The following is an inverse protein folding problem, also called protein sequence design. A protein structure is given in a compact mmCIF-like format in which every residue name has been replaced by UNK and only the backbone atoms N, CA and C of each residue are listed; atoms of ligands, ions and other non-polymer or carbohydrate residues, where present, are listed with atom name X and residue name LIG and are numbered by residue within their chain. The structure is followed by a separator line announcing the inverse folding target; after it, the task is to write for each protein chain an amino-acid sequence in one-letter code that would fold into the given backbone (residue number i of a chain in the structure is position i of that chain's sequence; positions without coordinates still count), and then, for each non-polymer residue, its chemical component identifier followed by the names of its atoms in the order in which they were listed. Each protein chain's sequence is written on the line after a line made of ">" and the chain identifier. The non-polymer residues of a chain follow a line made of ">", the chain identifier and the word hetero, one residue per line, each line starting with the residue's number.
data_IF_848214310474
#
_entry.id   IF_848214310474
#
_cell.length_a   1.000
_cell.length_b   1.000
_cell.length_c   1.000
_cell.angle_alpha   90.00
_cell.angle_beta   90.00
_cell.angle_gamma   90.00
#
_symmetry.space_group_name_H-M   'P 1'
#
loop_
_entity.id
_entity.type
_entity.pdbx_description
1 polymer ?
#
# COMPACT_ATOMS: atom_id res chain seq x y z
N UNK A 1 6.74 -6.94 7.96
CA UNK A 1 6.55 -6.66 6.83
C UNK A 1 6.45 -5.19 7.15
N UNK A 2 7.73 -4.29 6.40
CA UNK A 2 7.60 -2.97 6.80
C UNK A 2 6.30 -1.92 6.48
N UNK A 3 4.94 -2.10 6.51
CA UNK A 3 4.03 -1.50 6.47
C UNK A 3 2.90 -2.04 7.15
N UNK A 4 2.73 -2.63 7.49
CA UNK A 4 1.59 -3.65 8.05
C UNK A 4 1.57 -2.80 9.31
N UNK A 5 1.89 -2.45 10.23
CA UNK A 5 1.30 -1.43 11.19
C UNK A 5 1.08 0.38 10.94
N UNK A 6 1.37 0.57 9.43
CA UNK A 6 0.90 1.91 8.66
C UNK A 6 -0.64 1.54 8.25
N UNK A 7 -1.35 2.26 8.86
CA UNK A 7 -2.69 1.93 8.17
C UNK A 7 -2.94 2.04 7.09
N UNK A 8 -1.97 1.38 6.14
CA UNK A 8 -2.20 1.55 5.01
C UNK A 8 -3.09 0.34 3.68
N UNK A 9 -3.45 0.43 2.97
CA UNK A 9 -4.72 -0.32 2.52
C UNK A 9 -3.90 -1.68 2.03
N UNK A 10 -2.58 -1.61 1.87
CA UNK A 10 -1.69 -2.41 0.53
C UNK A 10 -1.70 -3.96 1.31
N UNK A 11 -1.26 -4.52 2.89
CA UNK A 11 -1.43 -5.49 3.48
C UNK A 11 -2.45 -6.31 3.26
N UNK A 12 -3.65 -4.92 3.95
CA UNK A 12 -4.87 -5.84 3.77
C UNK A 12 -5.37 -6.55 2.53
N UNK A 13 -5.15 -5.74 1.55
CA UNK A 13 -5.36 -6.12 0.12
C UNK A 13 -4.80 -7.08 -0.11
N UNK A 14 -3.53 -7.68 0.20
CA UNK A 14 -2.38 -8.53 -0.36
C UNK A 14 -2.97 -9.69 0.27
N UNK A 15 -3.17 -10.09 1.61
CA UNK A 15 -4.36 -10.94 2.56
C UNK A 15 -5.37 -11.24 1.74
N UNK A 16 -6.39 -10.27 1.68
CA UNK A 16 -7.62 -10.57 1.19
C UNK A 16 -7.40 -11.23 -0.14
N UNK A 17 -6.57 -10.66 -1.25
CA UNK A 17 -6.14 -11.38 -2.37
C UNK A 17 -5.56 -12.30 -2.48
N UNK A 18 -5.09 -13.02 -1.67
CA UNK A 18 -4.37 -14.53 -1.44
C UNK A 18 -4.96 -15.38 -0.51
N UNK A 19 -6.22 -14.98 0.12
CA UNK A 19 -7.14 -15.87 0.46
C UNK A 19 -8.15 -16.32 -0.55
N UNK A 20 -8.62 -14.63 -1.31
CA UNK A 20 -9.65 -14.97 -2.35
C UNK A 20 -8.96 -16.43 -3.02
N UNK A 21 -7.69 -16.49 -3.61
CA UNK A 21 -7.34 -16.87 -4.52
C UNK A 21 -7.13 -18.47 -4.02
N UNK A 22 -6.80 -18.19 -2.61
CA UNK A 22 -6.72 -20.03 -2.22
C UNK A 22 -8.01 -20.58 -1.78
N UNK A 23 -9.01 -19.60 -0.86
CA UNK A 23 -10.30 -20.57 -1.38
C UNK A 23 -10.76 -21.00 -2.63
N UNK A 24 -10.97 -19.93 -3.08
CA UNK A 24 -11.30 -20.09 -4.88
C UNK A 24 -10.96 -21.46 -5.63
N UNK A 25 -9.49 -21.34 -5.21
CA UNK A 25 -8.60 -23.74 -5.35
C UNK A 25 -9.47 -24.29 -4.90
N UNK A 26 -10.19 -23.92 -3.87
CA UNK A 26 -10.35 -25.28 -2.97
C UNK A 26 -11.60 -26.75 -3.88
N UNK A 27 -10.84 -27.65 -3.82
CA UNK A 27 -11.68 -28.70 -4.55
C UNK A 27 -12.91 -28.89 -4.04
N UNK A 28 -13.08 -29.08 -2.97
CA UNK A 28 -14.70 -29.15 -2.09
C UNK A 28 -15.28 -27.72 -1.52
N UNK A 29 -15.96 -27.10 -2.16
CA UNK A 29 -16.38 -25.41 -1.72
C UNK A 29 -17.67 -25.62 -1.16
N UNK A 30 -17.64 -25.09 0.35
CA UNK A 30 -18.63 -25.30 1.27
C UNK A 30 -18.77 -23.77 1.17
N UNK A 31 -20.22 -23.33 1.97
CA UNK A 31 -20.55 -22.11 1.86
C UNK A 31 -19.75 -20.84 2.70
N UNK A 32 -19.01 -21.44 3.89
CA UNK A 32 -17.72 -20.60 3.95
C UNK A 32 -17.24 -20.48 3.23
N UNK A 33 -16.89 -21.09 2.49
CA UNK A 33 -15.40 -21.37 1.33
C UNK A 33 -16.19 -20.17 0.57
N UNK A 34 -17.26 -19.80 -0.61
CA UNK A 34 -17.72 -18.95 -0.48
C UNK A 34 -17.88 -17.57 -0.10
N UNK A 35 -18.51 -17.75 1.34
CA UNK A 35 -18.42 -16.52 2.05
C UNK A 35 -16.88 -15.69 2.27
N UNK A 36 -16.08 -16.80 2.32
CA UNK A 36 -14.27 -16.30 2.53
C UNK A 36 -13.91 -15.87 1.25
N UNK A 37 -14.10 -16.46 -0.18
CA UNK A 37 -13.45 -15.82 -0.99
C UNK A 37 -14.54 -14.51 -1.05
N UNK A 38 -16.03 -14.09 -0.85
CA UNK A 38 -16.08 -12.75 -1.11
C UNK A 38 -15.70 -11.73 -0.25
N UNK A 39 -15.42 -12.10 1.39
CA UNK A 39 -15.12 -11.30 2.06
C UNK A 39 -13.74 -11.03 1.80
N UNK A 40 -12.40 -11.95 1.51
CA UNK A 40 -11.53 -11.67 0.97
C UNK A 40 -11.51 -10.46 0.28
N UNK A 41 -12.55 -10.47 -1.44
CA UNK A 41 -12.10 -9.57 -2.07
C UNK A 41 -12.71 -8.31 -1.73
N UNK A 42 -13.64 -8.74 -0.72
CA UNK A 42 -14.90 -7.21 0.14
C UNK A 42 -13.88 -6.48 0.70
N UNK A 43 -12.69 -6.87 1.72
CA UNK A 43 -11.71 -6.25 2.10
C UNK A 43 -10.76 -5.47 1.37
N UNK A 44 -10.20 -6.49 -0.10
CA UNK A 44 -9.33 -5.97 -0.88
C UNK A 44 -9.79 -4.99 -1.57
N UNK A 45 -11.03 -5.24 -2.02
CA UNK A 45 -11.62 -3.86 -2.90
C UNK A 45 -11.84 -2.64 -1.98
N UNK A 46 -12.79 -2.73 -0.86
CA UNK A 46 -12.83 -1.40 0.20
C UNK A 46 -12.01 -0.74 0.33
N UNK A 47 -10.61 -1.58 0.86
CA UNK A 47 -9.21 -0.76 1.09
C UNK A 47 -8.44 -0.18 -0.69
N UNK A 48 -8.69 -0.67 -1.47
CA UNK A 48 -8.53 -0.28 -2.61
C UNK A 48 -9.02 -0.51 -3.97
N UNK A 49 -10.26 -0.15 -4.90
CA UNK A 49 -11.11 -0.71 -5.51
C UNK A 49 -10.49 -1.11 -6.72
N UNK A 50 -9.34 -0.54 -7.36
CA UNK A 50 -9.13 -1.05 -8.61
C UNK A 50 -7.82 -2.66 -8.51
N UNK A 51 -7.47 -2.49 -7.40
CA UNK A 51 -6.72 -3.65 -6.99
C UNK A 51 -7.99 -5.38 -6.98
N UNK A 52 -9.10 -4.85 -6.13
CA UNK A 52 -10.31 -5.68 -5.80
C UNK A 52 -10.28 -5.93 -7.57
N UNK A 53 -10.35 -5.16 -8.01
CA UNK A 53 -11.16 -5.08 -9.84
C UNK A 53 -10.09 -5.73 -10.79
N UNK A 54 -8.87 -6.13 -10.57
CA UNK A 54 -7.69 -6.61 -10.77
C UNK A 54 -7.19 -8.09 -10.51
N UNK A 55 -7.63 -8.06 -9.34
CA UNK A 55 -7.50 -9.32 -8.28
C UNK A 55 -8.57 -10.10 -9.19
N UNK A 56 -9.45 -9.79 -9.41
CA UNK A 56 -10.62 -10.36 -9.72
C UNK A 56 -10.94 -10.75 -10.91
N UNK A 57 -10.54 -10.14 -11.56
CA UNK A 57 -10.36 -10.18 -13.24
C UNK A 57 -9.88 -11.52 -13.34
N UNK A 58 -9.12 -12.37 -13.29
CA UNK A 58 -8.25 -13.59 -13.33
C UNK A 58 -9.08 -14.74 -12.90
N UNK A 59 -9.64 -14.51 -11.84
CA UNK A 59 -10.61 -15.67 -10.49
C UNK A 59 -12.05 -15.27 -11.51
N UNK A 60 -12.78 -14.44 -12.11
CA UNK A 60 -13.73 -14.12 -12.95
C UNK A 60 -13.52 -14.93 -14.91
N UNK A 61 -12.49 -14.87 -15.13
CA UNK A 61 -11.92 -15.63 -16.25
C UNK A 61 -11.91 -16.93 -15.98
N UNK A 62 -11.43 -17.74 -15.38
CA UNK A 62 -11.36 -18.66 -15.03
C UNK A 62 -12.29 -19.61 -14.10
N UNK A 63 -13.46 -18.75 -13.86
CA UNK A 63 -14.77 -19.08 -13.50
C UNK A 63 -15.45 -19.27 -14.34
N UNK A 64 -15.99 -18.52 -15.09
CA UNK A 64 -17.11 -18.30 -16.32
C UNK A 64 -16.36 -19.26 -17.54
N UNK A 65 -14.59 -19.56 -17.57
CA UNK A 65 -14.14 -20.56 -18.50
C UNK A 65 -14.39 -22.15 -18.47
N UNK A 66 -14.90 -22.24 -17.43
CA UNK A 66 -15.24 -24.00 -16.86
C UNK A 66 -16.75 -23.20 -16.49
N UNK A 67 -17.43 -24.10 -17.43
CA UNK A 67 -18.59 -24.55 -17.60
C UNK A 67 -19.44 -25.45 -16.64
N UNK A 68 -18.98 -25.37 -15.23
CA UNK A 68 -19.92 -26.21 -14.06
C UNK A 68 -20.75 -25.66 -13.61
N UNK A 69 -21.75 -26.20 -12.47
CA UNK A 69 -22.49 -24.84 -12.22
C UNK A 69 -21.91 -24.89 -10.68
N UNK A 70 -21.06 -25.50 -9.86
CA UNK A 70 -19.80 -25.28 -9.21
C UNK A 70 -19.51 -23.97 -9.22
N UNK A 71 -19.13 -23.60 -10.39
CA UNK A 71 -17.94 -22.41 -11.16
C UNK A 71 -19.08 -21.23 -10.94
N UNK A 72 -20.20 -21.34 -11.17
CA UNK A 72 -21.06 -19.99 -11.19
C UNK A 72 -21.14 -19.58 -9.80
N UNK A 73 -21.12 -20.84 -8.51
CA UNK A 73 -21.09 -20.03 -7.09
C UNK A 73 -20.20 -19.61 -6.76
N UNK A 74 -18.76 -19.71 -7.19
CA UNK A 74 -17.42 -18.82 -7.61
C UNK A 74 -17.23 -17.50 -7.77
N UNK A 75 -17.98 -17.68 -8.86
CA UNK A 75 -18.23 -16.47 -9.83
C UNK A 75 -19.20 -15.13 -9.08
N UNK A 76 -20.25 -15.85 -8.63
CA UNK A 76 -21.09 -14.82 -7.69
C UNK A 76 -20.92 -14.25 -6.17
N UNK A 77 -19.57 -15.18 -5.60
CA UNK A 77 -19.22 -15.00 -4.81
C UNK A 77 -17.81 -14.42 -4.90
N UNK A 78 -16.99 -13.87 -6.10
CA UNK A 78 -15.84 -12.97 -6.79
C UNK A 78 -17.20 -11.80 -7.01
N UNK A 79 -18.16 -11.82 -7.30
CA UNK A 79 -18.68 -10.38 -8.37
C UNK A 79 -19.59 -10.21 -6.61
N UNK A 80 -19.77 -10.67 -6.02
CA UNK A 80 -20.35 -10.00 -4.48
C UNK A 80 -19.40 -9.67 -4.00
N UNK A 81 -18.57 -10.23 -3.19
CA UNK A 81 -17.00 -9.35 -2.86
C UNK A 81 -16.84 -7.85 -3.55
N UNK A 82 -16.41 -8.08 -4.53
CA UNK A 82 -16.26 -6.90 -5.44
C UNK A 82 -17.50 -5.65 -5.25
N UNK A 83 -18.41 -6.24 -5.50
CA UNK A 83 -19.65 -5.23 -5.64
C UNK A 83 -19.27 -4.80 -3.83
N UNK A 84 -19.51 -5.55 -2.77
CA UNK A 84 -19.77 -5.32 -1.22
C UNK A 84 -18.83 -4.50 -1.19
N UNK A 85 -17.63 -4.90 -1.24
CA UNK A 85 -16.20 -3.45 -1.41
C UNK A 85 -16.53 -2.27 -1.80
N UNK A 86 -16.79 -2.41 -3.18
CA UNK A 86 -17.16 -1.37 -3.85
C UNK A 86 -17.96 -0.08 -3.82
N UNK A 87 -19.44 -0.29 -2.61
CA UNK A 87 -20.32 -0.32 -2.55
C UNK A 87 -19.77 1.14 -1.98
N UNK A 88 -19.43 1.07 -0.62
CA UNK A 88 -18.80 2.31 -0.18
C UNK A 88 -18.65 3.34 -0.91
N UNK A 89 -17.62 3.48 -1.49
CA UNK A 89 -16.89 3.90 -2.50
C UNK A 89 -17.40 4.76 -3.35
N UNK A 90 -18.15 3.88 -4.57
CA UNK A 90 -19.30 4.37 -5.52
C UNK A 90 -20.16 5.61 -5.10
N UNK A 91 -21.03 4.99 -3.71
CA UNK A 91 -22.18 6.15 -2.73
C UNK A 91 -21.57 7.36 -2.55
N UNK A 92 -19.98 7.01 -2.11
CA UNK A 92 -19.22 8.41 -1.48
C UNK A 92 -18.73 8.77 -2.73
N UNK A 93 -19.24 8.47 -3.63
CA UNK A 93 -18.77 9.31 -5.55
C UNK A 93 -19.74 9.80 -5.76
N UNK A 94 -21.00 9.39 -5.53
CA UNK A 94 -22.23 10.55 -5.66
C UNK A 94 -22.32 11.14 -4.92
N UNK A 95 -22.39 10.65 -3.36
CA UNK A 95 -22.56 12.03 -2.49
C UNK A 95 -21.28 13.14 -2.26
N UNK A 96 -20.26 12.95 -2.66
CA UNK A 96 -19.38 14.02 -2.29
C UNK A 96 -18.86 14.74 -4.01
N UNK A 97 -18.69 13.60 -5.13
CA UNK A 97 -17.72 14.18 -5.94
C UNK A 97 -18.80 14.27 -7.00
N UNK A 98 -19.80 14.04 -7.07
CA UNK A 98 -20.48 14.47 -8.11
C UNK A 98 -20.91 13.26 -9.36
N UNK A 99 -20.07 11.74 -8.76
CA UNK A 99 -20.16 10.87 -9.71
C UNK A 99 -19.00 9.83 -9.40
N UNK A 100 -19.07 9.12 -10.12
CA UNK A 100 -17.39 7.79 -10.21
C UNK A 100 -16.46 9.02 -10.85
N UNK A 101 -16.91 9.34 -12.35
CA UNK A 101 -16.33 9.72 -13.08
C UNK A 101 -15.42 10.94 -12.71
N UNK A 102 -16.24 11.85 -11.77
CA UNK A 102 -15.39 12.90 -11.44
C UNK A 102 -14.53 12.69 -10.06
N UNK A 103 -14.88 11.61 -9.52
CA UNK A 103 -14.32 10.95 -8.32
C UNK A 103 -12.75 10.31 -8.99
N UNK A 104 -12.37 10.15 -10.46
CA UNK A 104 -11.70 9.11 -11.02
C UNK A 104 -11.07 10.29 -11.52
N UNK A 105 -11.21 11.40 -11.90
CA UNK A 105 -10.82 12.49 -12.49
C UNK A 105 -10.00 13.28 -11.06
N UNK A 106 -10.85 13.42 -10.70
CA UNK A 106 -10.09 13.73 -9.16
C UNK A 106 -8.55 13.27 -8.89
N UNK A 107 -8.82 12.26 -8.47
CA UNK A 107 -8.17 10.62 -8.22
C UNK A 107 -6.93 10.94 -9.17
N UNK A 108 -7.48 11.16 -10.29
CA UNK A 108 -6.21 10.87 -11.45
C UNK A 108 -5.07 12.31 -11.11
N UNK A 109 -6.27 13.30 -11.29
CA UNK A 109 -5.16 15.02 -10.69
C UNK A 109 -4.28 14.57 -9.49
N UNK A 110 -4.74 14.06 -8.56
CA UNK A 110 -3.91 13.99 -6.99
C UNK A 110 -2.81 12.59 -7.15
N UNK A 111 -3.08 11.82 -7.76
CA UNK A 111 -2.28 10.94 -8.38
C UNK A 111 -0.87 11.30 -9.21
N UNK A 112 -1.09 12.80 -9.81
CA UNK A 112 0.26 13.36 -10.79
C UNK A 112 -0.53 12.69 -12.32
N UNK A 113 -1.91 12.73 -12.75
CA UNK A 113 -2.17 12.19 -13.71
C UNK A 113 -2.11 10.61 -14.23
N UNK A 114 -3.02 9.66 -14.32
CA UNK A 114 -3.03 8.68 -14.53
C UNK A 114 -3.39 8.49 -15.78
N UNK A 115 -1.98 7.84 -16.53
CA UNK A 115 -1.88 7.32 -18.09
C UNK A 115 -1.52 6.63 -18.53
N UNK A 116 -1.67 5.95 -19.48
CA UNK A 116 -0.78 4.52 -20.14
C UNK A 116 1.02 5.22 -20.31
N UNK A 117 1.97 4.53 -19.52
CA UNK A 117 3.28 4.91 -19.43
C UNK A 117 3.87 3.57 -18.54
N UNK A 118 5.16 3.98 -19.46
CA UNK A 118 6.29 2.81 -18.49
C UNK A 118 7.04 3.22 -17.19
N UNK A 119 5.73 3.09 -16.32
CA UNK A 119 6.45 3.08 -14.90
C UNK A 119 7.51 2.30 -14.44
N UNK A 120 7.70 1.05 -15.01
CA UNK A 120 8.87 0.01 -14.26
C UNK A 120 9.89 1.14 -13.54
N UNK A 121 10.64 2.22 -14.05
CA UNK A 121 11.75 3.15 -13.82
C UNK A 121 11.37 3.55 -12.77
N UNK A 122 10.11 3.80 -12.10
CA UNK A 122 9.80 4.39 -11.01
C UNK A 122 9.45 3.50 -9.47
N UNK A 123 8.91 2.23 -9.97
CA UNK A 123 9.37 1.33 -9.31
C UNK A 123 11.18 1.19 -8.69
N UNK A 124 11.97 0.81 -10.13
CA UNK A 124 13.12 0.84 -9.38
C UNK A 124 13.90 2.25 -8.52
N UNK A 125 13.09 3.48 -8.81
CA UNK A 125 14.19 3.80 -8.08
C UNK A 125 13.50 3.91 -6.65
N UNK A 126 12.33 3.35 -6.02
CA UNK A 126 12.03 3.73 -4.92
C UNK A 126 12.37 2.30 -4.33
N UNK A 127 12.63 0.81 -4.81
CA UNK A 127 13.20 -0.18 -4.28
C UNK A 127 14.04 -0.41 -3.06
N UNK A 128 15.00 0.65 -2.81
CA UNK A 128 15.62 0.72 -1.77
C UNK A 128 15.26 2.15 -0.58
N UNK A 129 14.53 2.64 -1.18
CA UNK A 129 13.82 4.11 -0.75
C UNK A 129 14.05 5.02 -1.10
N UNK A 130 13.14 6.06 -1.86
CA UNK A 130 12.24 6.63 -0.58
C UNK A 130 11.31 6.17 -0.71
N UNK A 131 10.23 5.88 0.02
CA UNK A 131 9.09 4.57 0.40
C UNK A 131 8.02 5.39 -0.55
N UNK A 132 7.86 6.53 -0.67
CA UNK A 132 7.21 7.01 -1.74
C UNK A 132 8.43 8.11 -2.89
N UNK A 133 8.42 7.95 -4.02
CA UNK A 133 9.60 8.67 -4.88
C UNK A 133 8.10 9.03 -5.52
N UNK A 134 8.19 10.54 -5.46
CA UNK A 134 6.85 11.79 -6.25
C UNK A 134 7.30 13.16 -6.40
N UNK A 135 7.71 13.58 -7.50
CA UNK A 135 8.16 12.59 -8.75
C UNK A 135 9.18 12.14 -8.85
N UNK A 136 9.36 10.73 -9.48
CA UNK A 136 10.62 9.92 -9.25
C UNK A 136 12.05 10.37 -10.11
N UNK A 137 12.27 11.90 -10.57
CA UNK A 137 13.52 12.17 -11.16
C UNK A 137 14.43 12.36 -10.73
N UNK A 138 14.77 12.40 -9.34
CA UNK A 138 16.04 12.60 -8.56
C UNK A 138 16.82 11.47 -7.58
N UNK A 139 15.90 10.34 -7.65
CA UNK A 139 16.37 9.27 -7.04
C UNK A 139 17.16 8.40 -7.79
N UNK A 140 18.51 8.05 -6.85
CA UNK A 140 19.53 6.87 -8.08
C UNK A 140 18.65 5.71 -7.66
N UNK A 141 19.26 4.56 -8.78
CA UNK A 141 18.72 3.10 -8.91
C UNK A 141 19.79 2.75 -7.83
N UNK A 142 19.53 2.10 -6.86
CA UNK A 142 20.57 1.10 -6.18
C UNK A 142 20.48 -0.15 -6.75
N UNK A 143 21.40 -0.48 -7.83
CA UNK A 143 21.28 -1.76 -8.06
C UNK A 143 21.26 -2.89 -7.60
N UNK A 144 22.29 -3.37 -6.46
CA UNK A 144 21.88 -4.25 -4.80
C UNK A 144 20.50 -4.74 -4.82
N UNK A 145 19.86 -3.07 -4.58
CA UNK A 145 18.12 -3.80 -4.11
C UNK A 145 17.45 -4.08 -5.37
N UNK A 146 17.86 -3.99 -6.44
CA UNK A 146 17.11 -5.04 -7.25
C UNK A 146 17.41 -6.23 -7.58
N UNK A 147 17.74 -7.04 -6.82
CA UNK A 147 18.30 -8.14 -6.84
C UNK A 147 17.03 -8.92 -6.70
N UNK A 148 15.96 -8.22 -5.80
CA UNK A 148 14.40 -9.15 -5.42
C UNK A 148 13.53 -9.07 -7.10
N UNK A 149 13.90 -8.05 -7.88
CA UNK A 149 13.29 -7.83 -9.15
C UNK A 149 13.75 -8.77 -10.06
N UNK A 150 15.37 -9.55 -9.85
CA UNK A 150 15.57 -10.57 -10.33
C UNK A 150 15.24 -12.08 -9.93
N UNK A 151 15.55 -12.04 -8.36
CA UNK A 151 15.46 -13.35 -7.16
C UNK A 151 13.76 -14.01 -7.77
N UNK A 152 13.17 -12.86 -7.58
CA UNK A 152 11.67 -13.21 -7.33
C UNK A 152 11.35 -14.55 -8.73
N UNK A 153 11.15 -13.55 -9.65
CA UNK A 153 10.82 -13.94 -11.18
C UNK A 153 11.67 -15.09 -10.88
N UNK A 154 13.06 -15.52 -11.29
CA UNK A 154 13.83 -16.80 -11.35
C UNK A 154 12.96 -17.89 -10.31
N UNK A 155 12.78 -17.66 -8.65
CA UNK A 155 12.03 -18.91 -7.81
C UNK A 155 10.82 -19.15 -8.61
N UNK A 156 10.12 -17.86 -9.15
CA UNK A 156 8.53 -18.61 -9.30
C UNK A 156 8.77 -19.37 -10.63
N UNK A 157 9.96 -18.96 -11.73
CA UNK A 157 9.91 -20.00 -13.00
C UNK A 157 10.68 -21.10 -12.41
N UNK A 158 11.66 -21.60 -11.45
CA UNK A 158 12.04 -22.71 -10.91
C UNK A 158 11.15 -23.60 -9.85
N UNK A 159 9.56 -22.54 -9.94
CA UNK A 159 9.03 -23.22 -8.81
C UNK A 159 7.61 -24.06 -10.49
N UNK A 160 7.44 -23.40 -10.95
CA UNK A 160 6.17 -23.84 -12.22
C UNK A 160 7.45 -24.65 -13.12
N UNK A 161 8.31 -25.12 -13.15
CA UNK A 161 9.08 -25.81 -13.68
C UNK A 161 9.13 -27.24 -12.78
N UNK A 162 9.17 -26.88 -11.45
CA UNK A 162 9.47 -28.09 -10.53
C UNK A 162 7.95 -29.06 -10.09
N UNK A 163 7.14 -28.29 -10.23
CA UNK A 163 5.83 -28.46 -10.20
C UNK A 163 5.42 -29.51 -11.23
N UNK A 164 6.04 -28.77 -12.38
CA UNK A 164 5.54 -29.43 -13.85
C UNK A 164 6.42 -30.81 -14.30
N UNK A 165 7.19 -30.94 -13.75
CA UNK A 165 8.10 -32.20 -12.99
C UNK A 165 7.14 -32.96 -12.57
N UNK A 166 6.59 -32.53 -11.80
CA UNK A 166 6.28 -33.78 -10.40
C UNK A 166 4.60 -33.34 -11.06
N UNK A 167 4.08 -32.85 -11.20
CA UNK A 167 2.59 -33.50 -11.98
C UNK A 167 2.70 -34.50 -13.08
N UNK A 168 3.37 -34.85 -13.56
CA UNK A 168 3.49 -35.86 -14.26
C UNK A 168 2.98 -36.96 -13.62
N UNK A 169 4.19 -37.16 -12.40
CA UNK A 169 3.97 -38.41 -11.56
C UNK A 169 2.75 -38.22 -10.72
N UNK A 170 2.29 -36.91 -9.91
CA UNK A 170 1.17 -37.10 -9.26
C UNK A 170 -0.30 -36.93 -10.16
N UNK A 171 -0.32 -36.96 -10.80
CA UNK A 171 -1.44 -36.71 -11.96
C UNK A 171 -2.89 -35.90 -11.40
N UNK A 172 -3.41 -36.47 -11.02
CA UNK A 172 -4.87 -35.52 -10.98
C UNK A 172 -4.33 -34.42 -9.85
N UNK A 173 -3.82 -34.35 -8.74
CA UNK A 173 -2.97 -33.88 -7.65
C UNK A 173 -2.01 -32.77 -8.21
N UNK A 174 -1.12 -33.15 -8.99
CA UNK A 174 -0.04 -32.39 -9.82
C UNK A 174 -1.16 -31.61 -10.71
N UNK A 175 -1.83 -31.75 -11.19
CA UNK A 175 -2.00 -30.41 -12.41
C UNK A 175 -2.72 -29.65 -11.54
N UNK A 176 -3.81 -30.06 -10.78
CA UNK A 176 -4.02 -29.24 -9.75
C UNK A 176 -3.51 -28.07 -9.37
N UNK A 177 -2.44 -28.34 -8.95
CA UNK A 177 -1.50 -27.80 -8.00
C UNK A 177 -0.71 -26.71 -9.10
N UNK A 178 -0.39 -27.64 -10.11
CA UNK A 178 0.30 -26.53 -11.64
C UNK A 178 -0.36 -25.74 -11.70
N UNK A 179 -1.72 -25.61 -11.95
CA UNK A 179 -3.21 -24.83 -12.17
C UNK A 179 -3.30 -23.63 -10.81
N UNK A 180 -3.23 -23.88 -9.86
CA UNK A 180 -3.23 -23.09 -8.94
C UNK A 180 -2.21 -22.13 -8.93
N UNK A 181 -1.02 -22.44 -9.42
CA UNK A 181 0.43 -21.77 -9.31
C UNK A 181 0.32 -20.91 -10.06
N UNK A 182 -0.17 -21.10 -11.32
CA UNK A 182 -0.80 -20.52 -12.46
C UNK A 182 -1.54 -19.51 -12.26
N UNK A 183 -2.72 -19.22 -12.20
CA UNK A 183 -3.31 -18.95 -11.28
C UNK A 183 -3.12 -17.54 -10.53
N UNK A 184 -2.45 -18.23 -9.46
CA UNK A 184 -1.90 -16.97 -8.50
C UNK A 184 -0.63 -16.16 -9.24
N UNK A 185 -0.15 -16.33 -10.29
CA UNK A 185 0.84 -15.84 -11.10
C UNK A 185 0.24 -15.03 -11.90
N UNK A 186 -0.62 -15.43 -12.71
CA UNK A 186 -2.22 -14.58 -13.13
C UNK A 186 -2.58 -13.63 -12.50
N UNK A 187 -2.92 -13.88 -11.14
CA UNK A 187 -3.90 -12.67 -10.23
C UNK A 187 -2.73 -11.62 -9.66
N UNK A 188 -1.36 -12.68 -9.73
CA UNK A 188 -0.25 -11.62 -9.30
C UNK A 188 0.26 -10.15 -10.33
N UNK A 189 0.47 -10.83 -11.72
CA UNK A 189 0.65 -10.38 -12.57
C UNK A 189 -0.04 -9.22 -12.76
N UNK A 190 -1.85 -9.13 -12.69
CA UNK A 190 -2.55 -8.45 -13.25
C UNK A 190 -3.03 -7.28 -12.27
N UNK A 191 -2.80 -7.41 -10.69
CA UNK A 191 -2.70 -6.88 -9.39
C UNK A 191 -1.27 -5.77 -9.69
N UNK A 192 0.05 -6.28 -10.26
CA UNK A 192 1.27 -5.46 -10.81
C UNK A 192 0.86 -4.40 -11.52
N UNK A 193 -0.04 -4.89 -12.86
CA UNK A 193 -0.25 -3.98 -13.98
C UNK A 193 -0.76 -2.51 -14.25
N UNK A 194 -1.50 -2.32 -13.14
CA UNK A 194 -1.95 -0.81 -13.17
C UNK A 194 -0.96 -0.15 -12.33
N UNK A 195 0.05 -0.29 -11.48
CA UNK A 195 1.58 0.38 -10.90
C UNK A 195 2.66 0.43 -12.17
N UNK A 196 2.55 -1.15 -12.98
CA UNK A 196 3.61 -0.55 -13.82
C UNK A 196 3.25 -0.34 -15.41
N UNK A 197 2.17 0.27 -15.54
CA UNK A 197 1.65 0.75 -16.36
C UNK A 197 0.65 2.13 -16.51
N UNK A 198 0.37 2.54 -15.34
CA UNK A 198 -0.42 3.93 -15.07
C UNK A 198 -0.19 4.89 -14.05
N UNK A 199 0.71 4.00 -13.26
CA UNK A 199 1.03 5.47 -11.85
C UNK A 199 2.17 6.06 -12.11
N UNK A 200 2.44 7.48 -12.27
CA UNK A 200 3.59 7.86 -12.45
C UNK A 200 4.88 8.01 -11.58
N UNK A 201 4.59 7.07 -10.62
CA UNK A 201 5.21 7.21 -9.09
C UNK A 201 5.52 6.19 -8.28
N UNK A 202 6.27 5.87 -8.06
CA UNK A 202 7.04 4.69 -7.08
C UNK A 202 6.49 4.53 -5.75
N UNK A 203 5.92 3.24 -5.37
CA UNK A 203 5.88 2.98 -3.91
C UNK A 203 6.04 1.46 -3.77
N UNK A 204 7.27 0.78 -2.95
CA UNK A 204 7.66 -0.99 -3.29
C UNK A 204 6.16 -1.22 -2.65
N UNK A 205 4.91 -0.90 -1.27
CA UNK A 205 3.97 -1.03 -1.39
C UNK A 205 3.03 -1.50 -2.25
N UNK A 206 3.04 -0.76 -3.45
CA UNK A 206 2.34 -0.75 -4.42
C UNK A 206 2.00 -2.56 -4.71
N UNK A 207 3.07 -3.03 -4.97
CA UNK A 207 3.20 -4.23 -5.52
C UNK A 207 2.77 -5.64 -4.64
N UNK A 208 2.50 -5.09 -3.06
CA UNK A 208 2.90 -6.09 -2.20
C UNK A 208 1.37 -7.18 -2.55
N UNK A 209 0.07 -7.26 -2.90
CA UNK A 209 -0.29 -8.69 -3.40
C UNK A 209 0.03 -8.84 -4.15
N UNK A 210 0.52 -8.84 -5.27
CA UNK A 210 1.62 -9.44 -6.49
C UNK A 210 2.66 -10.37 -5.61
N UNK A 211 2.99 -9.70 -4.47
CA UNK A 211 4.71 -10.27 -3.97
C UNK A 211 3.98 -11.30 -3.19
N UNK A 212 2.90 -11.51 -2.67
CA UNK A 212 1.81 -12.06 -1.62
C UNK A 212 1.79 -13.42 -2.34
N UNK A 213 1.02 -12.80 -3.49
CA UNK A 213 0.67 -14.18 -5.04
C UNK A 213 1.93 -14.83 -5.57
N UNK A 214 2.65 -14.23 -5.80
CA UNK A 214 4.28 -14.85 -6.46
C UNK A 214 4.84 -15.41 -5.63
N UNK A 215 4.74 -15.49 -4.22
CA UNK A 215 5.73 -15.94 -3.22
C UNK A 215 5.96 -17.26 -2.69
N UNK A 216 4.15 -18.16 -3.23
CA UNK A 216 3.59 -18.65 -3.10
C UNK A 216 4.37 -19.89 -3.73
N UNK A 217 4.31 -19.69 -5.28
CA UNK A 217 5.64 -20.48 -6.69
C UNK A 217 7.17 -20.18 -6.17
N UNK A 218 7.29 -18.90 -5.67
CA UNK A 218 8.87 -18.94 -5.32
C UNK A 218 9.24 -19.57 -4.36
N UNK A 219 8.30 -19.87 -3.28
CA UNK A 219 8.93 -20.94 -1.96
C UNK A 219 8.49 -22.28 -2.58
N UNK A 220 7.91 -22.60 -3.27
CA UNK A 220 8.29 -24.02 -4.30
C UNK A 220 9.35 -24.28 -5.16
N UNK A 221 9.49 -23.19 -5.72
CA UNK A 221 11.17 -22.99 -6.51
C UNK A 221 12.31 -23.41 -5.28
N UNK A 222 12.10 -22.68 -4.46
CA UNK A 222 13.14 -22.46 -3.58
C UNK A 222 13.19 -23.80 -2.43
N UNK A 223 12.43 -24.89 -1.85
CA UNK A 223 12.26 -25.97 -2.24
C UNK A 223 12.74 -26.79 -2.80
N UNK A 224 12.23 -26.63 -3.97
CA UNK A 224 12.86 -28.20 -5.37
C UNK A 224 14.54 -27.59 -5.19
N UNK A 225 14.81 -26.39 -5.55
CA UNK A 225 16.31 -26.11 -5.08
C UNK A 225 17.30 -26.60 -3.98
N UNK A 226 16.55 -26.46 -2.78
CA UNK A 226 16.86 -26.97 -1.13
C UNK A 226 17.11 -28.72 -1.78
N UNK A 227 16.42 -29.35 -2.47
CA UNK A 227 16.29 -30.54 -2.38
C UNK A 227 17.46 -31.26 -3.00
N UNK A 228 17.48 -30.22 -4.10
CA UNK A 228 18.53 -30.49 -4.93
C UNK A 228 20.20 -30.38 -4.83
N UNK A 229 20.36 -28.91 -3.40
CA UNK A 229 21.40 -28.96 -2.67
C UNK A 229 21.93 -29.73 -1.98
N UNK A 230 20.76 -30.77 -1.41
CA UNK A 230 21.19 -31.78 -0.28
C UNK A 230 21.95 -33.04 -1.11
N UNK A 231 21.89 -33.03 -2.79
CA UNK A 231 22.45 -34.14 -3.29
C UNK A 231 23.97 -33.32 -3.81
N UNK A 232 24.10 -31.90 -4.06
CA UNK A 232 25.41 -31.50 -4.41
C UNK A 232 25.99 -30.62 -3.70
N UNK A 233 27.35 -30.20 -2.94
CA UNK A 233 28.08 -29.43 -2.08
C UNK A 233 27.74 -27.82 -2.70
N UNK A 234 28.18 -27.73 -3.99
CA UNK A 234 28.51 -26.94 -4.59
C UNK A 234 27.19 -26.39 -4.88
N UNK A 235 26.12 -26.62 -5.04
CA UNK A 235 24.65 -26.13 -5.21
C UNK A 235 24.04 -25.56 -4.14
N UNK A 236 24.55 -26.73 -2.82
CA UNK A 236 24.28 -25.78 -1.67
C UNK A 236 25.22 -24.52 -1.15
N UNK A 237 26.06 -24.46 -1.57
CA UNK A 237 27.15 -23.45 -1.37
C UNK A 237 26.42 -22.11 -2.04
N UNK A 238 26.10 -22.38 -3.66
CA UNK A 238 25.07 -21.39 -4.18
C UNK A 238 24.59 -20.94 -4.12
N UNK A 239 23.27 -21.79 -3.30
CA UNK A 239 22.11 -21.44 -2.54
C UNK A 239 22.14 -20.86 -1.55
N UNK A 240 23.18 -21.13 -0.49
CA UNK A 240 23.42 -20.02 1.24
C UNK A 240 23.82 -19.09 0.16
N UNK A 241 25.32 -18.86 -0.89
CA UNK A 241 25.38 -17.21 -0.96
C UNK A 241 24.30 -16.77 -1.89
N UNK A 242 23.65 -16.97 -2.18
CA UNK A 242 22.56 -16.57 -2.53
C UNK A 242 21.72 -16.07 -1.37
N UNK A 243 20.76 -16.72 -0.31
CA UNK A 243 20.69 -16.84 0.12
C UNK A 243 20.72 -15.39 1.14
N UNK A 244 22.28 -15.74 1.63
CA UNK A 244 23.05 -14.91 2.89
C UNK A 244 23.00 -13.26 1.60
N UNK A 245 23.07 -13.29 0.15
CA UNK A 245 23.87 -12.39 -0.09
C UNK A 245 22.22 -11.18 -0.30
N UNK A 246 21.09 -12.25 -0.67
CA UNK A 246 19.90 -11.33 -0.24
C UNK A 246 19.35 -11.27 1.25
N UNK A 247 19.67 -11.59 2.33
CA UNK A 247 19.16 -11.67 3.43
C UNK A 247 20.20 -10.29 4.11
N UNK A 248 21.64 -10.08 3.20
CA UNK A 248 22.32 -9.02 3.23
C UNK A 248 21.87 -7.61 3.07
N UNK A 249 21.35 -7.68 1.93
CA UNK A 249 20.69 -6.46 1.44
C UNK A 249 19.15 -6.22 2.12
N UNK A 250 18.49 -7.26 2.25
CA UNK A 250 17.14 -6.85 2.67
C UNK A 250 16.82 -6.51 4.34
N UNK A 251 18.01 -6.91 5.02
CA UNK A 251 18.37 -6.71 6.71
C UNK A 251 18.65 -5.43 6.83
N UNK A 252 19.70 -4.81 6.28
CA UNK A 252 20.19 -3.53 5.87
C UNK A 252 18.90 -2.32 5.64
N UNK A 253 17.94 -2.66 4.49
CA UNK A 253 17.01 -1.50 3.81
C UNK A 253 16.02 -1.72 5.30
N UNK A 254 15.47 -2.68 5.53
CA UNK A 254 14.21 -3.04 6.63
C UNK A 254 14.99 -2.37 7.78
N UNK A 255 15.63 -2.61 8.39
CA UNK A 255 16.35 -2.24 9.94
C UNK A 255 16.52 -0.39 9.35
N UNK A 256 17.39 0.35 8.29
CA UNK A 256 17.28 1.60 8.11
C UNK A 256 15.70 2.47 7.85
N UNK A 257 14.83 1.61 6.96
CA UNK A 257 13.63 1.83 6.54
C UNK A 257 12.92 2.33 7.59
N UNK A 258 13.00 1.14 8.70
CA UNK A 258 12.39 0.78 10.26
C UNK A 258 12.63 2.19 10.73
N UNK A 259 14.15 2.25 11.45
CA UNK A 259 14.47 3.58 12.32
C UNK A 259 13.73 4.82 11.86
N UNK A 260 13.77 5.27 10.61
CA UNK A 260 13.54 6.37 9.84
C UNK A 260 11.84 6.62 10.32
N UNK A 261 11.43 5.54 9.42
CA UNK A 261 9.68 5.94 10.51
C UNK A 261 9.45 5.98 11.86
N UNK A 262 10.27 5.33 12.49
CA UNK A 262 10.11 5.14 13.81
C UNK A 262 10.56 6.90 14.05
N UNK A 263 11.56 6.92 13.90
CA UNK A 263 12.21 8.51 13.92
C UNK A 263 10.81 9.76 13.93
N UNK A 264 10.60 9.14 12.48
CA UNK A 264 9.10 10.12 11.81
C UNK A 264 7.80 10.56 12.89
N UNK A 265 7.49 9.07 12.82
CA UNK A 265 6.89 8.97 14.35
C UNK A 265 6.89 9.74 15.57
N UNK A 266 8.07 8.92 15.99
CA UNK A 266 8.39 10.18 17.46
C UNK A 266 8.42 11.55 16.85
N UNK A 267 8.57 12.15 16.32
CA UNK A 267 9.07 13.45 15.88
C UNK A 267 7.49 14.24 16.19
N UNK A 268 6.40 13.37 15.19
CA UNK A 268 4.73 13.61 15.14
C UNK A 268 4.63 13.93 16.91
N UNK A 269 4.77 12.84 17.48
CA UNK A 269 4.46 12.71 19.04
C UNK A 269 4.91 14.09 19.84
N UNK A 270 6.15 14.49 19.77
CA UNK A 270 6.89 15.37 20.22
C UNK A 270 6.32 16.53 19.74
N UNK A 271 6.12 16.73 18.48
CA UNK A 271 5.04 18.28 17.76
C UNK A 271 3.85 18.16 18.69
N UNK A 272 3.33 17.05 18.89
CA UNK A 272 1.68 16.97 19.60
C UNK A 272 1.91 17.58 21.06
N UNK A 273 2.69 16.76 21.73
CA UNK A 273 3.16 17.22 23.09
C UNK A 273 3.40 19.28 22.74
N UNK A 274 4.28 20.06 21.91
CA UNK A 274 4.53 20.96 22.31
C UNK A 274 3.31 21.79 21.99
N UNK A 275 2.27 21.46 21.01
CA UNK A 275 0.77 22.14 20.51
C UNK A 275 0.24 22.08 22.24
N UNK A 276 0.17 21.05 22.71
CA UNK A 276 -0.44 20.59 23.83
C UNK A 276 0.04 21.68 24.73
N UNK A 277 1.32 21.76 25.46
CA UNK A 277 1.67 22.96 25.63
C UNK A 277 1.42 24.26 25.85
N UNK A 278 0.99 24.23 24.31
CA UNK A 278 0.68 25.97 23.64
C UNK A 278 -0.67 26.12 23.92
N UNK A 279 -1.71 25.50 24.59
CA UNK A 279 -2.90 25.44 24.22
C UNK A 279 -3.80 24.73 23.18
N UNK A 280 -3.09 24.40 22.16
CA UNK A 280 -3.70 23.65 21.20
C UNK A 280 -4.32 22.48 21.46
N UNK A 281 -5.53 21.87 21.36
CA UNK A 281 -5.90 21.42 21.81
C UNK A 281 -7.27 20.50 20.94
N UNK A 282 -7.50 19.00 20.68
CA UNK A 282 -9.06 19.19 20.27
C UNK A 282 -10.15 19.71 20.87
N UNK A 283 -11.30 20.63 19.91
CA UNK A 283 -11.42 20.32 18.74
C UNK A 283 -10.16 21.85 17.89
N UNK A 284 -9.19 21.28 16.85
CA UNK A 284 -7.97 21.99 16.67
C UNK A 284 -7.97 21.84 14.84
N UNK A 285 -7.57 22.95 14.03
CA UNK A 285 -7.49 23.33 12.73
C UNK A 285 -6.19 23.35 12.67
N UNK A 286 -5.38 22.30 11.87
CA UNK A 286 -3.98 22.32 11.59
C UNK A 286 -3.85 22.70 10.31
N UNK A 287 -2.62 23.63 10.85
CA UNK A 287 -2.47 23.88 8.45
C UNK A 287 -0.55 23.74 8.87
N UNK A 288 0.52 23.17 7.56
CA UNK A 288 1.55 23.23 7.96
C UNK A 288 2.09 22.44 6.14
N UNK A 289 3.28 22.71 5.97
CA UNK A 289 3.81 22.62 4.68
C UNK A 289 3.77 20.91 4.81
N UNK A 290 4.64 20.18 5.01
CA UNK A 290 5.62 18.62 4.75
C UNK A 290 4.23 17.43 5.51
N UNK A 291 4.19 17.71 6.62
CA UNK A 291 3.54 16.66 7.61
C UNK A 291 2.43 17.03 8.47
N UNK A 292 1.39 18.10 7.94
CA UNK A 292 0.51 18.42 8.72
C UNK A 292 -0.61 17.14 8.79
N UNK A 293 -1.19 16.44 7.87
CA UNK A 293 -1.89 15.56 7.64
C UNK A 293 -1.83 14.57 8.90
N UNK A 294 -0.67 14.28 8.86
CA UNK A 294 -0.08 12.80 10.11
C UNK A 294 -0.19 13.79 12.11
N UNK A 295 0.57 14.58 11.18
CA UNK A 295 0.11 15.23 12.47
C UNK A 295 -1.09 15.26 13.53
N UNK A 296 -2.03 15.96 12.47
CA UNK A 296 -3.58 16.14 12.59
C UNK A 296 -4.23 15.02 13.43
N UNK A 297 -3.61 14.30 12.56
CA UNK A 297 -4.25 12.69 13.27
C UNK A 297 -3.59 12.17 14.71
N UNK A 298 -2.37 12.33 14.98
CA UNK A 298 -1.93 12.33 15.77
C UNK A 298 -2.41 13.00 17.28
N UNK A 299 -2.60 14.36 17.20
CA UNK A 299 -3.12 15.56 17.74
C UNK A 299 -4.86 15.49 18.06
N UNK A 300 -5.50 14.61 17.51
CA UNK A 300 -7.09 14.57 17.30
C UNK A 300 -7.48 15.83 16.79
N UNK A 301 -6.44 16.80 15.63
CA UNK A 301 -7.29 17.85 14.99
C UNK A 301 -7.65 17.56 13.95
N UNK A 302 -7.88 18.58 13.17
CA UNK A 302 -8.62 18.23 11.75
C UNK A 302 -6.97 19.50 11.03
N UNK A 303 -6.80 18.55 9.61
CA UNK A 303 -5.67 19.30 8.91
C UNK A 303 -6.61 20.17 8.23
N UNK A 304 -6.08 21.50 7.93
CA UNK A 304 -6.53 22.37 6.98
C UNK A 304 -6.44 21.83 5.36
N UNK A 305 -7.47 22.15 4.74
CA UNK A 305 -7.04 21.94 2.96
C UNK A 305 -6.26 22.80 2.68
N UNK A 306 -5.18 22.16 1.72
CA UNK A 306 -4.22 23.18 0.91
C UNK A 306 -4.77 24.43 0.46
N UNK A 307 -6.01 24.42 -0.59
CA UNK A 307 -6.58 24.96 -0.92
C UNK A 307 -7.96 25.09 -0.56
N UNK A 308 -8.95 25.75 0.42
CA UNK A 308 -9.91 26.28 0.55
C UNK A 308 -10.36 26.50 -0.93
N UNK A 309 -11.53 26.21 -1.50
CA UNK A 309 -12.27 27.03 -2.75
C UNK A 309 -13.88 27.50 -1.72
N UNK A 310 -13.96 28.16 -0.31
CA UNK A 310 -13.98 28.50 0.52
C UNK A 310 -13.56 29.81 1.44
N UNK A 311 -12.34 30.28 1.15
CA UNK A 311 -11.92 30.51 2.08
C UNK A 311 -11.13 30.53 3.02
N UNK A 312 -9.93 30.81 3.82
CA UNK A 312 -9.12 30.08 4.79
C UNK A 312 -9.65 29.77 6.13
N UNK A 313 -10.49 28.59 6.33
CA UNK A 313 -10.70 28.30 7.93
C UNK A 313 -9.43 29.03 8.56
N UNK A 314 -9.42 29.58 9.17
CA UNK A 314 -8.35 30.23 10.28
C UNK A 314 -8.04 29.12 11.32
N UNK A 315 -6.68 28.47 10.62
CA UNK A 315 -5.56 27.57 11.69
C UNK A 315 -5.88 27.95 13.21
N UNK A 316 -6.23 26.30 13.59
CA UNK A 316 -5.31 26.73 15.58
C UNK A 316 -4.07 27.34 15.63
N UNK A 317 -3.27 26.70 14.99
CA UNK A 317 -2.14 26.58 14.49
C UNK A 317 -1.35 25.90 13.56
N UNK A 318 -0.02 26.59 13.38
CA UNK A 318 0.28 26.57 12.05
C UNK A 318 1.92 25.61 12.43
N UNK A 319 1.93 24.02 11.74
CA UNK A 319 3.04 23.82 12.01
C UNK A 319 4.40 23.81 10.91
N UNK A 320 5.51 23.91 11.20
CA UNK A 320 6.29 23.85 9.73
C UNK A 320 7.12 23.28 10.32
N UNK A 321 8.24 22.61 9.14
CA UNK A 321 9.54 22.33 9.00
C UNK A 321 10.38 22.89 8.18
N UNK A 322 11.36 23.38 8.53
CA UNK A 322 12.60 24.26 7.84
C UNK A 322 12.11 25.35 6.94
N UNK A 323 10.55 26.01 7.70
CA UNK A 323 10.19 27.23 6.70
C UNK A 323 9.84 28.58 7.16
N UNK A 324 9.89 29.49 6.88
CA UNK A 324 9.51 30.60 7.09
C UNK A 324 8.17 30.73 7.05
N UNK A 325 7.22 31.46 8.03
CA UNK A 325 5.88 31.26 7.86
C UNK A 325 5.10 32.51 7.25
N UNK A 326 3.81 31.80 6.62
CA UNK A 326 3.16 32.88 5.65
C UNK A 326 3.05 34.34 6.00
N UNK A 327 3.34 35.08 5.13
CA UNK A 327 2.90 36.66 5.59
C UNK A 327 2.14 36.83 6.93
N UNK A 328 1.02 36.16 6.89
CA UNK A 328 -0.57 36.59 7.32
C UNK A 328 0.18 35.92 8.99
N UNK A 329 1.35 34.97 9.11
CA UNK A 329 1.39 34.11 10.29
C UNK A 329 3.02 34.71 10.45
N UNK A 330 3.55 36.24 10.72
CA UNK A 330 4.79 36.42 10.85
C UNK A 330 5.12 36.38 12.26
N UNK A 331 3.32 37.62 12.47
CA UNK A 331 3.93 37.58 13.98
C UNK A 331 3.08 36.42 14.83
N UNK A 332 2.97 35.30 14.75
CA UNK A 332 2.56 34.29 15.31
C UNK A 332 4.03 33.96 16.50
N UNK A 333 3.74 33.60 17.83
CA UNK A 333 4.52 33.38 18.44
C UNK A 333 5.32 31.64 18.04
N UNK A 334 6.35 31.51 17.78
CA UNK A 334 7.06 30.26 17.35
C UNK A 334 7.81 29.32 18.19
N UNK A 335 7.63 28.51 18.31
CA UNK A 335 7.53 27.48 19.32
C UNK A 335 8.11 26.35 18.75
N UNK A 336 10.12 26.70 18.99
CA UNK A 336 10.65 25.23 18.22
C UNK A 336 10.58 23.72 18.77
N UNK A 337 10.33 23.15 18.49
CA UNK A 337 10.30 21.68 18.81
C UNK A 337 11.49 20.73 18.96
N UNK A 338 11.84 20.18 20.09
CA UNK A 338 13.62 20.10 20.32
C UNK A 338 13.52 18.26 20.15
N UNK A 339 14.90 17.80 20.08
CA UNK A 339 14.98 16.42 20.24
C UNK A 339 14.48 15.43 18.95
N UNK A 340 13.80 16.33 18.01
CA UNK A 340 13.25 16.01 16.75
C UNK A 340 14.19 15.03 16.07
N UNK A 341 14.36 13.98 15.55
CA UNK A 341 14.57 12.85 14.55
C UNK A 341 15.16 13.61 13.14
N UNK A 342 14.01 14.29 12.95
CA UNK A 342 14.48 15.59 11.19
C UNK A 342 13.95 16.93 12.19
N UNK A 343 15.27 17.58 11.83
CA UNK A 343 15.37 19.14 12.73
C UNK A 343 14.48 19.86 11.79
N UNK A 344 14.25 21.01 12.46
CA UNK A 344 13.52 22.23 12.03
C UNK A 344 12.13 22.56 12.45
N UNK A 345 11.47 21.84 13.10
CA UNK A 345 10.41 21.58 13.55
C UNK A 345 9.82 22.68 13.94
N UNK A 346 8.70 23.10 13.67
CA UNK A 346 8.68 24.81 14.71
C UNK A 346 6.69 24.58 14.74
N UNK A 347 6.15 24.95 15.65
CA UNK A 347 4.80 25.07 16.40
C UNK A 347 4.60 26.51 16.05
N UNK A 348 3.20 27.08 15.18
CA UNK A 348 3.22 28.73 15.57
C UNK A 348 1.84 28.77 15.85
N UNK A 349 1.46 29.75 17.24
CA UNK A 349 -0.03 30.03 17.56
C UNK A 349 0.01 31.00 17.59
N UNK A 350 -1.17 31.69 17.26
CA UNK A 350 -1.92 33.20 17.01
C UNK A 350 -1.57 33.87 18.64
N UNK A 351 -1.43 35.19 18.34
CA UNK A 351 -1.25 35.74 19.79
C UNK A 351 -2.78 35.94 20.11
N UNK A 352 -2.95 35.52 21.64
CA UNK A 352 -4.47 35.59 22.43
C UNK A 352 -4.96 36.22 22.53
N UNK A 353 -5.12 37.54 21.40
CA UNK A 353 -5.91 38.26 21.30
C UNK A 353 -7.03 37.95 20.21
N UNK A 354 -6.43 36.80 19.50
CA UNK A 354 -7.34 36.23 17.62
C UNK A 354 -8.17 35.12 18.71
N UNK A 355 -8.55 34.69 20.14
CA UNK A 355 -9.20 34.07 20.29
C UNK A 355 -10.36 34.64 21.15
N UNK A 356 -10.37 35.98 21.21
CA UNK A 356 -11.68 37.05 21.84
C UNK A 356 -12.24 37.19 21.26
N UNK A 357 -11.90 37.05 19.56
CA UNK A 357 -13.48 38.07 18.40
C UNK A 357 -13.92 36.71 18.38
N UNK A 358 -14.57 35.36 18.64
CA UNK A 358 -15.38 34.58 17.96
C UNK A 358 -16.28 35.03 18.90
N UNK A 359 -17.69 36.03 18.20
CA UNK A 359 -18.61 35.98 19.02
C UNK A 359 -19.57 34.74 19.88
N UNK A 360 -19.30 34.79 21.15
CA UNK A 360 -20.21 33.89 21.69
C UNK A 360 -21.39 34.63 21.88
N UNK A 361 -22.45 34.48 20.80
CA UNK A 361 -23.82 34.30 20.63
C UNK A 361 -24.47 34.18 19.71
N UNK A 362 -24.93 32.57 20.12
CA UNK A 362 -26.06 32.18 19.54
C UNK A 362 -26.57 31.32 21.09
N UNK A 363 -27.16 31.99 21.61
CA UNK A 363 -28.49 31.57 22.87
C UNK A 363 -29.74 31.84 21.46
N UNK A 364 -30.38 30.48 21.77
CA UNK A 364 -31.98 30.51 21.35
C UNK A 364 -32.52 28.99 20.56
#
# INVERSE_FOLDING_TARGET
>A
MFYAGAAMPNHYTAMGAVAAVGLFLRAAPTPLTYAGIGAGLAVATLMRPNDGAAVATPLLLVGLGVLAPRSWARVLAVLGGVVAGALPWVIEAYVRFGGVRERLADASDVQGGLRPLAAITAQFTAVDGPLLCRPCGADQIRTVALEWWILLPVLVAVGLWAVGLWAEGLGAAGRATRGALWLAVAVGVCAALPYLLLVPYGAPRFLLPSHALLALPAGIGLLALADRARASRALAAALAVVLVGHLAVQLPLAHGNGRIQAGARGDWARVTEVLREQGVRAPCVLQGNTSVIPLAYVSGCVAAPRASRTGPERPTALVLREGRPPHWARDWRRHPVPDTYAPGWTVLVPPQTAFRNTPTDMRS
#
